data_IF_282691997776
#
_entry.id   IF_282691997776
#
_cell.length_a   1.000
_cell.length_b   1.000
_cell.length_c   1.000
_cell.angle_alpha   90.00
_cell.angle_beta   90.00
_cell.angle_gamma   90.00
#
_symmetry.space_group_name_H-M   'P 1'
#
loop_
_entity.id
_entity.type
_entity.pdbx_description
1 polymer ?
#
# COMPACT_ATOMS: atom_id res chain seq x y z
N UNK A 1 -11.56 8.59 9.61
CA UNK A 1 -10.76 10.04 10.19
C UNK A 1 -9.98 8.99 11.59
N UNK A 2 -9.22 9.90 11.88
CA UNK A 2 -8.08 8.68 12.89
C UNK A 2 -8.37 8.63 13.96
N UNK A 3 -8.92 7.31 14.93
CA UNK A 3 -9.33 6.66 16.24
C UNK A 3 -8.53 6.67 16.51
N UNK A 4 -9.07 6.11 17.93
CA UNK A 4 -7.87 4.99 18.97
C UNK A 4 -7.95 4.20 18.70
N UNK A 5 -8.73 3.48 17.98
CA UNK A 5 -8.47 1.40 17.65
C UNK A 5 -8.21 1.77 16.35
N UNK A 6 -7.85 2.87 16.20
CA UNK A 6 -7.50 2.81 14.37
C UNK A 6 -5.75 2.92 14.45
N UNK A 7 -5.63 4.64 14.40
CA UNK A 7 -4.26 5.34 14.14
C UNK A 7 -3.69 5.16 15.29
N UNK A 8 -4.71 5.96 16.43
CA UNK A 8 -4.05 6.77 17.29
C UNK A 8 -3.64 5.70 19.05
N UNK A 9 -4.12 4.21 19.02
CA UNK A 9 -4.01 3.58 19.59
C UNK A 9 -2.74 2.44 19.33
N UNK A 10 -2.18 2.82 17.86
CA UNK A 10 -0.83 2.30 17.82
C UNK A 10 0.59 2.74 17.85
N UNK A 11 0.20 4.29 18.20
CA UNK A 11 1.13 5.04 17.80
C UNK A 11 1.95 5.51 19.61
N UNK A 12 2.80 6.17 19.27
CA UNK A 12 3.43 6.77 20.86
C UNK A 12 2.94 7.98 21.02
N UNK A 13 2.97 8.58 22.49
CA UNK A 13 2.32 9.54 22.87
C UNK A 13 2.50 11.04 21.92
N UNK A 14 4.37 10.61 22.08
CA UNK A 14 5.06 12.18 21.00
C UNK A 14 3.97 12.65 19.63
N UNK A 15 3.76 11.31 18.96
CA UNK A 15 3.27 11.12 17.58
C UNK A 15 1.81 11.56 17.93
N UNK A 16 0.84 11.03 19.18
CA UNK A 16 -0.44 11.71 18.78
C UNK A 16 -0.74 13.35 19.06
N UNK A 17 0.40 13.27 20.41
CA UNK A 17 0.83 15.02 20.42
C UNK A 17 1.02 16.13 18.75
N UNK A 18 2.15 16.03 18.08
CA UNK A 18 1.96 16.21 16.70
C UNK A 18 0.94 16.28 16.06
N UNK A 19 0.68 14.97 15.99
CA UNK A 19 -0.95 14.91 15.11
C UNK A 19 -2.00 16.01 15.53
N UNK A 20 -2.21 15.72 17.15
CA UNK A 20 -3.30 17.14 17.50
C UNK A 20 -2.30 18.56 16.96
N UNK A 21 -0.77 18.96 16.83
CA UNK A 21 -0.31 19.86 16.97
C UNK A 21 -0.62 20.37 15.49
N UNK A 22 -0.29 19.50 14.55
CA UNK A 22 -0.61 19.40 12.99
C UNK A 22 -2.03 20.07 12.13
N UNK A 23 -3.31 19.48 12.81
CA UNK A 23 -4.64 19.65 12.69
C UNK A 23 -5.26 20.58 13.69
N UNK A 24 -4.89 20.78 14.62
CA UNK A 24 -5.64 22.14 15.69
C UNK A 24 -4.60 23.12 15.91
N UNK A 25 -3.47 23.06 16.18
CA UNK A 25 -2.26 24.01 16.38
C UNK A 25 -2.17 23.44 17.92
N UNK A 26 -0.72 24.47 18.24
CA UNK A 26 0.37 24.03 19.02
C UNK A 26 -0.76 24.05 20.96
N UNK A 27 -1.52 25.11 20.87
CA UNK A 27 -2.36 24.99 21.98
C UNK A 27 -3.59 23.69 22.36
N UNK A 28 -3.83 23.20 21.51
CA UNK A 28 -4.38 21.99 21.64
C UNK A 28 -3.44 21.10 22.22
N UNK A 29 -2.23 20.53 21.29
CA UNK A 29 -1.37 20.14 21.86
C UNK A 29 -0.75 20.24 23.18
N UNK A 30 -1.11 20.99 23.75
CA UNK A 30 -0.02 21.13 25.03
C UNK A 30 -1.35 20.35 26.11
N UNK A 31 -2.62 20.85 25.43
CA UNK A 31 -3.82 20.35 26.57
C UNK A 31 -3.96 19.16 26.77
N UNK A 32 -3.40 18.32 25.81
CA UNK A 32 -3.15 16.52 25.92
C UNK A 32 -2.26 16.09 26.33
N UNK A 33 -0.74 16.42 25.92
CA UNK A 33 0.17 16.05 26.46
C UNK A 33 0.95 15.85 27.89
N UNK A 34 0.09 16.46 28.61
CA UNK A 34 -0.21 15.85 30.06
C UNK A 34 -0.94 14.48 30.53
N UNK A 35 -1.05 14.13 29.50
CA UNK A 35 -2.73 13.02 29.69
C UNK A 35 -1.87 11.99 29.76
N UNK A 36 -2.11 11.16 30.05
CA UNK A 36 -2.36 9.29 30.16
C UNK A 36 -2.93 9.08 28.91
N UNK A 37 -1.87 8.07 28.34
CA UNK A 37 -1.83 7.40 26.44
C UNK A 37 -3.57 7.24 26.14
N UNK A 38 -3.92 6.52 27.23
CA UNK A 38 -5.52 6.36 26.96
C UNK A 38 -6.53 7.33 26.77
N UNK A 39 -6.34 8.40 27.43
CA UNK A 39 -6.92 9.89 27.70
C UNK A 39 -6.62 10.30 26.39
N UNK A 40 -5.52 10.67 26.57
CA UNK A 40 -4.29 11.52 24.94
C UNK A 40 -5.26 11.06 24.10
N UNK A 41 -5.19 9.19 23.35
CA UNK A 41 -5.72 8.92 22.41
C UNK A 41 -6.86 9.56 22.64
N UNK A 42 -7.52 9.53 23.14
CA UNK A 42 -9.36 9.57 23.23
C UNK A 42 -9.60 11.15 22.51
N UNK A 43 -8.77 12.02 23.54
CA UNK A 43 -9.06 13.44 23.42
C UNK A 43 -8.17 13.84 22.16
N UNK A 44 -7.38 13.09 21.86
CA UNK A 44 -6.81 13.36 20.07
C UNK A 44 -7.78 13.14 18.93
N UNK A 45 -8.31 11.68 19.22
CA UNK A 45 -9.70 11.41 18.60
C UNK A 45 -10.55 12.53 18.08
N UNK A 46 -11.02 13.25 19.25
CA UNK A 46 -11.50 13.87 19.14
C UNK A 46 -11.15 15.27 18.68
N UNK A 47 -10.27 15.82 19.21
CA UNK A 47 -9.73 16.92 18.55
C UNK A 47 -9.53 16.85 16.70
N UNK A 48 -8.98 15.82 16.37
CA UNK A 48 -8.79 15.26 14.92
C UNK A 48 -10.28 15.08 13.98
N UNK A 49 -11.26 15.09 14.90
CA UNK A 49 -12.45 14.78 14.17
C UNK A 49 -13.16 16.46 14.00
N UNK A 50 -13.29 16.36 12.44
CA UNK A 50 -14.31 17.32 11.90
C UNK A 50 -12.83 18.18 11.09
N UNK A 51 -11.27 17.98 11.73
CA UNK A 51 -9.88 18.34 11.38
C UNK A 51 -9.39 17.55 9.93
N UNK A 52 -10.32 16.68 9.23
CA UNK A 52 -9.80 16.59 7.85
C UNK A 52 -7.86 16.01 7.65
N UNK A 53 -7.58 15.91 9.26
CA UNK A 53 -6.28 15.50 9.12
C UNK A 53 -6.13 13.77 8.75
N UNK A 54 -4.88 13.52 7.57
CA UNK A 54 -4.48 12.66 7.76
C UNK A 54 -3.37 12.05 8.46
N UNK A 55 -2.93 11.01 8.79
CA UNK A 55 -1.84 10.43 9.43
C UNK A 55 -0.63 10.24 8.32
N UNK A 56 0.37 10.99 8.87
CA UNK A 56 1.66 10.51 7.45
C UNK A 56 1.99 9.33 6.18
N UNK A 57 1.52 8.14 6.81
CA UNK A 57 1.80 7.16 6.26
C UNK A 57 0.86 7.10 5.17
N UNK A 58 -0.39 7.84 5.24
CA UNK A 58 -1.29 7.99 4.35
C UNK A 58 -1.26 8.98 3.24
N UNK A 59 -0.44 10.27 3.68
CA UNK A 59 -0.14 11.05 2.85
C UNK A 59 0.90 10.55 1.86
N UNK A 60 0.65 10.00 1.08
CA UNK A 60 1.21 10.30 -0.13
C UNK A 60 1.80 11.07 -0.67
N UNK A 61 2.58 11.17 -0.95
CA UNK A 61 3.38 12.05 -0.66
C UNK A 61 3.41 13.58 -2.08
N UNK A 62 1.78 13.87 -1.67
CA UNK A 62 1.49 15.17 -2.51
C UNK A 62 2.16 16.26 -1.94
N UNK A 63 2.88 16.63 -1.01
CA UNK A 63 3.82 17.41 -0.56
C UNK A 63 5.51 16.93 -0.66
N UNK A 64 5.62 16.63 -1.82
CA UNK A 64 7.10 16.38 -2.47
C UNK A 64 7.38 17.97 -3.19
N UNK A 65 8.76 18.60 -2.57
CA UNK A 65 8.87 19.50 -3.79
C UNK A 65 8.69 19.16 -4.90
N UNK A 66 8.17 19.40 -6.02
CA UNK A 66 8.20 19.59 -7.27
C UNK A 66 9.42 19.86 -8.19
N UNK A 67 10.27 18.76 -7.46
CA UNK A 67 11.97 18.59 -8.04
C UNK A 67 11.75 17.66 -9.57
N UNK A 68 11.06 18.63 -10.64
CA UNK A 68 12.02 18.05 -11.39
C UNK A 68 12.49 17.02 -11.96
N UNK A 69 11.58 16.23 -12.48
CA UNK A 69 11.44 14.80 -13.51
C UNK A 69 11.52 15.95 -15.19
N UNK A 70 12.67 16.63 -15.19
CA UNK A 70 12.96 16.76 -16.50
C UNK A 70 12.51 15.54 -17.62
N UNK A 71 11.92 16.35 -18.43
CA UNK A 71 11.26 15.50 -19.59
C UNK A 71 12.48 14.68 -20.43
N UNK A 72 12.36 13.16 -20.49
CA UNK A 72 12.88 12.84 -21.42
C UNK A 72 12.39 13.03 -22.82
N UNK A 73 12.92 14.08 -23.32
CA UNK A 73 13.14 14.42 -24.99
C UNK A 73 13.83 13.07 -25.10
N UNK A 74 13.31 12.45 -25.66
CA UNK A 74 13.83 11.37 -26.66
C UNK A 74 13.94 11.80 -28.44
N UNK A 75 14.20 12.82 -28.34
CA UNK A 75 14.14 12.97 -29.79
C UNK A 75 15.60 12.63 -30.62
N UNK A 76 15.67 11.43 -31.48
CA UNK A 76 16.66 11.42 -32.90
C UNK A 76 18.24 11.07 -32.39
N UNK A 77 18.41 9.52 -32.63
CA UNK A 77 19.20 9.64 -33.88
C UNK A 77 19.32 7.83 -34.27
N UNK A 78 19.08 7.25 -35.60
CA UNK A 78 19.41 6.02 -36.00
C UNK A 78 20.31 5.39 -35.80
N UNK A 79 20.58 3.99 -35.74
CA UNK A 79 21.16 3.01 -36.11
C UNK A 79 19.92 1.46 -36.07
N UNK A 80 19.59 1.10 -37.17
CA UNK A 80 18.87 -0.16 -37.54
C UNK A 80 19.80 -1.02 -38.18
N UNK A 81 20.00 -2.74 -38.53
CA UNK A 81 18.57 -3.50 -38.28
C UNK A 81 18.86 -4.54 -37.83
N UNK A 82 18.19 -5.26 -37.30
CA UNK A 82 17.87 -6.94 -37.47
C UNK A 82 18.17 -7.69 -36.24
N UNK A 83 17.24 -7.61 -35.30
CA UNK A 83 16.38 -9.05 -35.07
C UNK A 83 15.36 -9.49 -34.17
N UNK A 84 13.86 -8.82 -34.89
CA UNK A 84 13.17 -9.44 -34.40
C UNK A 84 12.87 -10.71 -33.34
N UNK A 85 13.15 -10.29 -32.33
CA UNK A 85 12.71 -10.96 -30.92
C UNK A 85 11.36 -9.80 -30.96
N UNK A 86 10.33 -10.85 -31.07
CA UNK A 86 8.67 -10.22 -30.38
C UNK A 86 8.56 -10.50 -29.15
N UNK A 87 8.61 -9.54 -28.36
CA UNK A 87 8.60 -9.46 -27.17
C UNK A 87 7.77 -10.90 -26.07
N UNK A 88 8.98 -11.75 -25.59
CA UNK A 88 8.33 -12.97 -24.96
C UNK A 88 8.12 -12.60 -23.97
N UNK A 89 6.63 -11.74 -24.06
CA UNK A 89 6.14 -11.60 -22.85
C UNK A 89 5.42 -13.09 -21.91
N UNK A 90 5.38 -13.23 -21.03
CA UNK A 90 5.09 -14.74 -20.21
C UNK A 90 3.74 -15.23 -20.74
N UNK A 91 3.76 -16.30 -20.83
CA UNK A 91 2.70 -17.03 -21.52
C UNK A 91 1.48 -16.63 -21.18
N UNK A 92 1.10 -16.26 -19.61
CA UNK A 92 -0.10 -15.84 -19.31
C UNK A 92 -0.95 -14.78 -20.29
N UNK A 93 0.08 -14.21 -21.30
CA UNK A 93 -0.57 -12.59 -22.26
C UNK A 93 -0.59 -13.07 -23.60
N UNK A 94 -0.07 -14.65 -23.76
CA UNK A 94 -0.62 -14.48 -24.95
C UNK A 94 -1.67 -15.71 -25.62
N UNK A 95 -1.91 -16.27 -24.54
CA UNK A 95 -3.15 -16.94 -24.52
C UNK A 95 -4.82 -16.51 -25.08
N UNK A 96 -4.67 -15.17 -26.06
CA UNK A 96 -5.64 -14.89 -26.46
C UNK A 96 -5.13 -14.60 -27.90
N UNK A 97 -4.58 -15.86 -28.91
CA UNK A 97 -4.61 -15.72 -30.21
C UNK A 97 -4.91 -17.07 -30.83
N UNK A 98 -6.04 -16.98 -30.87
CA UNK A 98 -6.89 -18.46 -31.76
C UNK A 98 -7.36 -19.84 -31.16
N UNK A 99 -8.63 -20.32 -31.50
CA UNK A 99 -9.33 -21.42 -30.72
C UNK A 99 -8.62 -22.55 -31.78
N UNK A 100 -9.47 -23.76 -31.52
CA UNK A 100 -9.42 -24.94 -32.53
C UNK A 100 -9.03 -26.17 -32.37
N UNK A 101 -9.28 -26.91 -31.21
CA UNK A 101 -9.57 -28.48 -31.63
C UNK A 101 -8.79 -29.32 -30.80
N UNK A 102 -9.06 -30.16 -30.48
CA UNK A 102 -8.43 -31.74 -30.53
C UNK A 102 -7.53 -31.65 -28.54
N UNK A 103 -7.47 -32.72 -27.67
CA UNK A 103 -8.53 -34.12 -27.68
C UNK A 103 -8.10 -34.48 -26.15
N UNK A 104 -9.56 -35.12 -25.87
CA UNK A 104 -9.71 -35.63 -24.44
C UNK A 104 -8.24 -36.23 -23.79
N UNK A 105 -8.48 -36.58 -22.65
CA UNK A 105 -7.89 -37.50 -21.80
C UNK A 105 -6.54 -37.46 -21.02
N UNK A 106 -5.96 -38.10 -20.35
CA UNK A 106 -6.65 -38.46 -18.83
C UNK A 106 -5.42 -38.41 -17.72
N UNK A 107 -6.10 -38.76 -16.77
CA UNK A 107 -5.28 -39.41 -15.70
C UNK A 107 -3.94 -38.36 -14.87
N UNK A 108 -3.37 -38.34 -13.96
CA UNK A 108 -4.16 -39.33 -12.95
C UNK A 108 -3.93 -38.95 -11.56
N UNK A 109 -4.69 -38.92 -10.98
CA UNK A 109 -4.29 -39.00 -8.92
C UNK A 109 -3.65 -39.85 -8.79
N UNK A 110 -2.48 -39.63 -7.91
CA UNK A 110 -1.79 -40.80 -7.31
C UNK A 110 -0.89 -40.05 -6.41
N UNK A 111 -0.11 -39.87 -5.05
CA UNK A 111 -0.08 -40.95 -4.04
C UNK A 111 0.31 -40.16 -2.90
N UNK A 112 -0.10 -40.76 -2.03
CA UNK A 112 0.39 -42.15 -1.18
C UNK A 112 -0.77 -41.69 0.47
N UNK A 113 -1.70 -42.43 0.46
CA UNK A 113 -1.92 -43.37 1.69
C UNK A 113 -0.87 -43.53 3.15
N UNK A 114 -1.08 -42.96 3.93
CA UNK A 114 -0.62 -43.24 5.40
C UNK A 114 -1.31 -43.65 6.35
N UNK A 115 -1.55 -44.47 6.18
CA UNK A 115 -1.98 -45.59 7.24
C UNK A 115 -1.53 -45.34 8.45
N UNK A 116 -1.68 -45.45 10.05
CA UNK A 116 -2.98 -46.21 10.65
C UNK A 116 -2.75 -46.33 12.19
N UNK A 117 -3.44 -46.20 13.03
CA UNK A 117 -3.90 -47.20 14.41
C UNK A 117 -4.69 -46.04 15.42
N UNK A 118 -5.69 -46.06 15.75
CA UNK A 118 -6.17 -47.35 17.04
C UNK A 118 -5.79 -47.27 18.06
N UNK A 119 -6.23 -46.92 18.98
CA UNK A 119 -6.81 -47.50 20.35
C UNK A 119 -7.30 -46.72 20.82
#
# INVERSE_FOLDING_TARGET
TPTVENYLGRVTKTRIVQAVREARGEESAQLIEHMKKDLMAREAARLLEGSNWLPEPLRLEQDGPVADIGEPVVSDTADDPSAAVPAELPAFLTDSADPSSGERASGVEDETDELQAAE
#
